data_IF_155082098690
#
_entry.id   IF_155082098690
#
_cell.length_a   1.000
_cell.length_b   1.000
_cell.length_c   1.000
_cell.angle_alpha   90.00
_cell.angle_beta   90.00
_cell.angle_gamma   90.00
#
_symmetry.space_group_name_H-M   'P 1'
#
loop_
_entity.id
_entity.type
_entity.pdbx_description
1 polymer ?
#
# COMPACT_ATOMS: atom_id res chain seq x y z
N UNK A 1 -7.71 25.40 -11.72
CA UNK A 1 -5.77 24.97 -12.11
C UNK A 1 -5.95 23.91 -11.49
N UNK A 2 -5.55 22.86 -13.35
CA UNK A 2 -5.52 21.14 -13.09
C UNK A 2 -4.59 21.32 -12.23
N UNK A 3 -4.47 20.93 -11.10
CA UNK A 3 -3.06 20.01 -10.83
C UNK A 3 -2.48 18.76 -10.83
N UNK A 4 -1.43 18.98 -11.81
CA UNK A 4 -0.85 17.81 -11.97
C UNK A 4 -0.78 16.56 -10.85
N UNK A 5 -1.08 15.61 -10.04
CA UNK A 5 -1.20 14.32 -9.36
C UNK A 5 0.69 14.50 -9.28
N UNK A 6 0.75 14.46 -7.64
CA UNK A 6 2.25 14.40 -7.04
C UNK A 6 2.38 13.70 -5.72
N UNK A 7 2.93 12.48 -6.01
CA UNK A 7 3.13 11.52 -4.51
C UNK A 7 3.77 12.73 -3.46
N UNK A 8 2.70 12.62 -2.40
CA UNK A 8 3.23 13.59 -0.67
C UNK A 8 4.72 13.59 -0.60
N UNK A 9 5.58 14.51 -0.11
CA UNK A 9 6.86 14.28 0.20
C UNK A 9 7.23 13.10 1.16
N UNK A 10 6.04 12.95 2.30
CA UNK A 10 6.29 11.69 3.85
C UNK A 10 6.49 10.59 2.67
N UNK A 11 5.49 10.32 1.95
CA UNK A 11 4.52 8.92 1.32
C UNK A 11 6.10 8.61 0.35
N UNK A 12 6.75 9.41 0.02
CA UNK A 12 8.06 9.37 -1.12
C UNK A 12 9.25 8.84 -0.71
N UNK A 13 9.47 9.32 1.64
CA UNK A 13 10.35 9.31 1.98
C UNK A 13 10.43 8.12 3.03
N UNK A 14 8.98 7.52 2.91
CA UNK A 14 9.15 6.03 3.84
C UNK A 14 8.54 4.98 2.79
N UNK A 15 8.62 4.84 1.68
CA UNK A 15 8.13 4.33 0.37
C UNK A 15 9.01 3.70 -0.62
N UNK A 16 8.76 3.27 -1.20
CA UNK A 16 9.89 2.65 -2.24
C UNK A 16 8.55 1.95 -3.41
N UNK A 17 8.44 2.87 -4.89
CA UNK A 17 7.78 2.76 -5.58
C UNK A 17 7.83 1.45 -6.22
N UNK A 18 6.59 0.10 -6.05
CA UNK A 18 6.35 -1.44 -6.31
C UNK A 18 6.14 -1.17 -8.17
N UNK A 19 4.79 -0.92 -8.85
CA UNK A 19 4.28 -0.47 -10.00
C UNK A 19 3.60 0.34 -9.42
N UNK A 20 2.83 0.74 -10.58
CA UNK A 20 1.47 1.34 -11.01
C UNK A 20 0.08 0.42 -11.55
N UNK A 21 -0.72 0.80 -10.58
CA UNK A 21 -2.08 -0.14 -11.41
C UNK A 21 -3.11 1.07 -11.82
N UNK A 22 -4.19 0.64 -12.36
CA UNK A 22 -4.74 1.46 -13.27
C UNK A 22 -5.09 2.91 -12.28
N UNK A 23 -5.05 2.84 -11.27
CA UNK A 23 -5.41 4.40 -10.88
C UNK A 23 -4.54 4.77 -10.08
N UNK A 24 -3.80 3.37 -9.23
CA UNK A 24 -2.68 3.89 -7.88
C UNK A 24 -1.10 3.71 -8.37
N UNK A 25 -0.51 4.53 -7.52
CA UNK A 25 0.51 3.92 -7.37
C UNK A 25 0.65 3.12 -6.72
N UNK A 26 1.56 1.71 -6.30
CA UNK A 26 1.52 1.08 -5.45
C UNK A 26 2.54 1.29 -4.84
N UNK A 27 2.93 1.23 -3.16
CA UNK A 27 4.18 1.93 -2.88
C UNK A 27 4.50 0.53 -1.75
N UNK A 28 5.97 0.30 -1.63
CA UNK A 28 6.08 -1.07 -0.24
C UNK A 28 6.55 0.14 0.59
N UNK A 29 5.86 0.36 1.73
CA UNK A 29 6.30 1.05 3.22
C UNK A 29 7.57 0.47 3.68
N UNK A 30 8.90 0.89 3.97
CA UNK A 30 10.25 0.92 4.61
C UNK A 30 9.97 0.39 6.13
N UNK A 31 9.31 -0.72 6.18
CA UNK A 31 9.21 -1.30 7.56
C UNK A 31 8.70 -2.88 6.82
N UNK A 32 10.37 -3.61 7.61
CA UNK A 32 10.30 -4.76 7.30
C UNK A 32 9.88 -5.95 8.29
N UNK A 33 9.00 -5.23 9.31
CA UNK A 33 8.34 -6.24 10.12
C UNK A 33 7.14 -6.60 9.65
N UNK A 34 6.64 -5.71 8.45
CA UNK A 34 5.13 -6.38 8.38
C UNK A 34 5.64 -6.28 6.37
N UNK A 35 4.52 -7.25 5.45
CA UNK A 35 4.26 -6.73 4.47
C UNK A 35 3.09 -6.05 4.12
N UNK A 36 3.59 -4.97 3.65
CA UNK A 36 3.26 -3.49 3.89
C UNK A 36 3.11 -2.88 2.86
N UNK A 37 1.93 -3.30 1.74
CA UNK A 37 1.60 -2.29 0.51
C UNK A 37 0.85 -1.18 1.25
N UNK A 38 1.18 0.12 0.58
CA UNK A 38 0.42 1.38 0.29
C UNK A 38 -0.19 1.97 -1.26
N UNK A 39 -1.44 1.91 -1.68
CA UNK A 39 -2.02 2.36 -2.67
C UNK A 39 -2.53 3.93 -3.01
N UNK A 40 -1.94 4.84 -3.46
CA UNK A 40 -2.05 5.96 -3.73
C UNK A 40 -2.58 6.55 -5.09
N UNK A 41 -3.93 6.86 -5.07
CA UNK A 41 -4.61 7.14 -6.21
C UNK A 41 -3.89 7.79 -6.81
N UNK A 42 -3.81 8.30 -8.25
CA UNK A 42 -3.15 8.86 -9.31
C UNK A 42 -4.47 10.47 -9.52
N UNK A 43 -4.80 10.56 -8.79
CA UNK A 43 -5.56 12.06 -8.97
C UNK A 43 -5.22 13.12 -7.83
N UNK A 44 -5.03 14.49 -8.20
CA UNK A 44 -4.24 15.16 -7.38
C UNK A 44 -5.77 16.00 -6.38
N UNK A 45 -5.40 16.40 -5.34
CA UNK A 45 -6.13 16.89 -4.25
C UNK A 45 -7.01 16.02 -3.40
N UNK A 46 -7.09 14.79 -3.65
CA UNK A 46 -7.80 14.31 -3.01
C UNK A 46 -7.16 13.59 -1.14
N UNK A 47 -8.35 13.88 -0.70
CA UNK A 47 -8.03 13.80 0.93
C UNK A 47 -8.55 12.03 1.65
N UNK A 48 -10.03 12.28 1.34
CA UNK A 48 -10.98 11.24 2.03
C UNK A 48 -11.05 10.27 0.47
N UNK A 49 -11.65 9.27 1.48
CA UNK A 49 -12.31 7.85 0.30
C UNK A 49 -13.52 8.84 -0.70
N UNK A 50 -14.34 9.67 0.21
CA UNK A 50 -15.51 10.10 -0.35
C UNK A 50 -15.24 11.23 -1.15
N UNK A 51 -13.72 11.58 -1.69
CA UNK A 51 -13.51 12.23 -2.55
C UNK A 51 -13.56 12.28 -4.07
N UNK A 52 -13.33 10.60 -3.98
CA UNK A 52 -12.92 9.80 -4.89
C UNK A 52 -14.78 9.39 -6.00
N UNK A 53 -14.39 9.90 -7.19
CA UNK A 53 -15.34 9.28 -7.98
C UNK A 53 -16.38 8.04 -7.82
N UNK A 54 -17.56 8.13 -8.20
CA UNK A 54 -17.90 6.70 -8.00
C UNK A 54 -16.98 5.27 -8.73
N UNK A 55 -16.48 6.10 -10.24
CA UNK A 55 -15.69 4.98 -10.81
C UNK A 55 -14.33 4.73 -10.20
N UNK A 56 -13.79 5.91 -9.67
CA UNK A 56 -12.45 5.54 -9.17
C UNK A 56 -12.32 4.60 -7.97
N UNK A 57 -13.73 5.09 -7.13
CA UNK A 57 -14.07 4.14 -6.07
C UNK A 57 -14.19 3.21 -6.56
N UNK A 58 -14.71 2.49 -7.24
CA UNK A 58 -14.39 1.37 -7.42
C UNK A 58 -13.25 0.24 -7.57
N UNK A 59 -12.29 1.33 -8.21
CA UNK A 59 -11.34 1.10 -9.32
C UNK A 59 -10.43 0.64 -7.81
N UNK A 60 -10.30 1.60 -7.15
CA UNK A 60 -9.18 1.71 -5.58
C UNK A 60 -9.82 0.02 -5.27
N UNK A 61 -10.70 0.07 -4.88
CA UNK A 61 -11.36 -0.97 -4.34
C UNK A 61 -10.69 -2.39 -4.93
N UNK A 62 -11.16 -2.50 -6.07
CA UNK A 62 -10.46 -3.62 -6.89
C UNK A 62 -8.75 -4.06 -7.20
N UNK A 63 -8.58 -2.58 -6.67
CA UNK A 63 -7.01 -2.91 -6.68
C UNK A 63 -6.30 -3.16 -5.00
N UNK A 64 -7.40 -2.97 -4.37
CA UNK A 64 -6.72 -2.81 -2.59
C UNK A 64 -7.33 -4.74 -2.53
N UNK A 65 -8.31 -5.25 -3.74
CA UNK A 65 -8.67 -6.41 -3.53
C UNK A 65 -7.66 -7.23 -3.88
N UNK A 66 -7.17 -6.51 -5.02
CA UNK A 66 -5.71 -7.61 -5.66
C UNK A 66 -4.68 -7.75 -5.41
N UNK A 67 -4.16 -6.50 -4.33
CA UNK A 67 -3.22 -6.15 -3.76
C UNK A 67 -3.28 -6.99 -2.18
N UNK A 68 -4.33 -7.03 -1.39
CA UNK A 68 -5.07 -8.04 -0.52
C UNK A 68 -4.72 -9.57 -0.77
N UNK A 69 -5.13 -9.80 -1.95
CA UNK A 69 -4.72 -11.34 -2.28
C UNK A 69 -3.21 -11.72 -2.70
N UNK A 70 -2.41 -10.79 -2.72
CA UNK A 70 -1.03 -11.23 -3.52
C UNK A 70 -0.37 -11.18 -2.44
N UNK A 71 -0.61 -10.13 -1.06
CA UNK A 71 -0.40 -10.50 0.30
C UNK A 71 -0.36 -11.45 0.65
N UNK A 72 -1.58 -12.00 0.79
CA UNK A 72 -2.28 -12.97 1.56
C UNK A 72 -1.56 -14.13 0.68
N UNK A 73 -1.32 -14.43 -0.37
CA UNK A 73 -0.63 -15.63 -1.06
C UNK A 73 0.59 -15.48 -1.10
N UNK A 74 1.52 -14.47 -1.23
CA UNK A 74 2.73 -14.01 -1.07
C UNK A 74 3.85 -14.73 0.14
N UNK A 75 2.87 -14.37 1.13
CA UNK A 75 3.50 -14.06 2.66
C UNK A 75 2.92 -15.14 3.28
N UNK A 76 1.85 -15.70 3.26
CA UNK A 76 0.86 -16.70 3.81
C UNK A 76 0.36 -15.99 4.80
N UNK A 77 -0.09 -14.89 4.54
CA UNK A 77 -0.27 -14.03 5.96
C UNK A 77 -2.10 -14.41 6.44
N UNK A 78 -1.61 -14.55 7.93
CA UNK A 78 -3.04 -15.39 8.51
C UNK A 78 -4.01 -13.97 8.51
N UNK A 79 -3.93 -12.96 7.90
CA UNK A 79 -5.23 -12.04 7.57
C UNK A 79 -4.52 -10.82 6.58
N UNK A 80 -5.29 -9.75 6.06
CA UNK A 80 -4.97 -8.64 5.74
C UNK A 80 -5.31 -7.55 6.83
N UNK A 81 -5.01 -6.36 7.13
CA UNK A 81 -5.39 -4.89 7.68
C UNK A 81 -5.54 -4.17 5.77
N UNK A 82 -6.90 -3.63 6.49
CA UNK A 82 -6.84 -2.43 4.80
C UNK A 82 -7.32 -1.04 5.85
N UNK A 83 -7.03 -0.03 5.74
CA UNK A 83 -7.61 0.98 6.17
C UNK A 83 -6.80 2.56 5.32
N UNK A 84 -7.56 3.80 5.37
CA UNK A 84 -7.51 4.80 4.44
C UNK A 84 -7.47 5.24 5.98
N UNK A 85 -6.49 6.31 6.57
CA UNK A 85 -6.37 6.72 7.95
C UNK A 85 -6.45 8.55 7.84
N UNK A 86 -4.87 8.63 6.94
CA UNK A 86 -4.95 10.19 6.50
C UNK A 86 -4.56 11.31 7.52
N UNK A 87 -4.11 11.19 9.04
CA UNK A 87 -4.30 12.05 10.41
C UNK A 87 -3.15 13.32 9.89
N UNK A 88 -1.82 12.61 9.33
CA UNK A 88 -0.82 13.44 9.37
C UNK A 88 -0.23 13.67 7.78
N UNK A 89 -0.52 12.48 6.64
CA UNK A 89 -0.66 12.76 5.36
C UNK A 89 -1.89 12.76 4.99
N UNK A 90 -2.34 13.86 5.07
CA UNK A 90 -3.47 14.11 4.13
C UNK A 90 -3.65 13.79 2.78
N UNK A 91 -2.72 13.47 2.05
CA UNK A 91 -3.12 12.89 0.56
C UNK A 91 -3.86 11.66 1.06
N UNK A 92 -4.85 10.91 0.18
CA UNK A 92 -5.41 9.76 0.11
C UNK A 92 -4.33 8.75 0.03
N UNK A 93 -4.40 7.83 0.71
CA UNK A 93 -3.73 6.24 0.83
C UNK A 93 -4.50 5.26 1.50
N UNK A 94 -4.09 4.21 0.91
CA UNK A 94 -4.72 3.16 1.54
C UNK A 94 -3.47 1.75 1.64
N UNK A 95 -3.56 1.48 2.81
CA UNK A 95 -2.62 0.49 3.43
C UNK A 95 -3.54 -0.34 3.34
N UNK A 96 -2.63 -1.61 2.65
CA UNK A 96 -2.50 -2.93 2.91
C UNK A 96 -1.79 -3.88 3.64
N UNK A 97 -1.62 -4.35 4.22
CA UNK A 97 -0.95 -4.80 5.53
C UNK A 97 -1.23 -6.62 6.07
N UNK A 98 -0.25 -7.48 5.34
CA UNK A 98 -0.41 -8.66 5.77
C UNK A 98 -0.07 -8.95 7.28
N UNK A 99 -0.90 -9.40 8.08
CA UNK A 99 -0.79 -9.84 9.70
C UNK A 99 -0.40 -11.29 9.46
N UNK A 100 0.09 -11.36 11.03
CA UNK A 100 0.29 -12.69 11.16
C UNK A 100 0.23 -12.82 13.04
N UNK A 101 -0.13 -14.10 14.09
CA UNK A 101 -0.54 -13.95 15.54
C UNK A 101 0.51 -13.72 16.11
N UNK A 102 1.56 -13.63 15.87
CA UNK A 102 2.82 -13.46 16.28
C UNK A 102 3.83 -12.64 15.79
N UNK A 103 3.29 -11.47 15.17
CA UNK A 103 3.72 -10.35 14.28
C UNK A 103 4.08 -9.76 15.80
N UNK A 104 4.76 -8.05 15.25
CA UNK A 104 5.21 -7.17 16.26
C UNK A 104 4.35 -6.71 16.89
N UNK A 105 2.82 -6.46 16.19
CA UNK A 105 1.85 -5.75 17.15
C UNK A 105 0.79 -6.55 17.16
N UNK A 106 0.35 -7.92 16.89
CA UNK A 106 -0.49 -8.66 17.34
C UNK A 106 -1.22 -8.75 18.65
N UNK A 107 -2.44 -8.94 18.75
CA UNK A 107 -3.53 -8.15 17.98
C UNK A 107 -3.68 -6.59 17.94
N UNK A 108 -3.39 -6.39 18.02
CA UNK A 108 -3.47 -4.49 17.93
C UNK A 108 -3.34 -4.07 16.61
N UNK A 109 -3.38 -3.00 16.28
CA UNK A 109 -3.19 -2.57 15.05
C UNK A 109 -1.47 -2.20 14.90
N UNK A 110 -0.83 -2.16 13.70
CA UNK A 110 0.95 -1.47 13.36
C UNK A 110 0.94 -0.43 13.69
N UNK A 111 -0.21 0.73 13.29
CA UNK A 111 -0.05 2.16 13.13
C UNK A 111 0.58 2.45 15.21
N UNK A 112 1.69 3.27 15.37
CA UNK A 112 1.73 3.49 16.08
C UNK A 112 2.46 2.36 17.39
N UNK A 113 3.13 1.51 16.54
CA UNK A 113 3.40 0.56 18.00
C UNK A 113 4.57 -0.39 17.52
N UNK A 114 6.13 -0.03 18.29
CA UNK A 114 7.44 -0.30 18.01
C UNK A 114 8.19 0.70 17.14
N UNK A 115 9.45 0.15 16.82
CA UNK A 115 10.01 1.45 15.74
C UNK A 115 10.32 0.36 14.64
N UNK A 116 10.24 1.48 13.29
CA UNK A 116 9.93 0.65 11.44
C UNK A 116 11.53 0.11 11.92
N UNK A 117 11.42 -1.13 11.07
CA UNK A 117 12.43 -1.77 10.42
C UNK A 117 13.14 -1.49 9.08
N UNK A 118 13.78 -0.71 8.68
CA UNK A 118 14.62 -0.14 7.32
C UNK A 118 14.78 -1.93 6.26
N UNK A 119 14.45 -2.44 5.50
CA UNK A 119 14.98 -3.48 4.40
C UNK A 119 16.42 -3.67 4.35
N UNK A 120 17.03 -4.45 4.71
CA UNK A 120 18.61 -4.56 3.91
C UNK A 120 18.02 -4.46 2.55
N UNK A 121 19.11 -4.03 2.03
CA UNK A 121 19.48 -3.73 0.79
C UNK A 121 19.14 -4.68 -0.54
N UNK A 122 19.74 -6.15 -0.02
CA UNK A 122 19.39 -6.81 -0.87
C UNK A 122 17.79 -7.63 -0.82
N UNK A 123 17.80 -7.71 0.55
CA UNK A 123 16.23 -8.12 1.00
C UNK A 123 14.99 -7.38 0.30
N UNK A 124 15.13 -5.76 0.50
CA UNK A 124 14.65 -4.91 -0.23
C UNK A 124 14.48 -5.32 -2.05
N UNK A 125 15.43 -4.96 -2.09
CA UNK A 125 15.55 -5.77 -3.42
C UNK A 125 14.48 -6.70 -4.03
N UNK A 126 14.60 -7.53 -3.25
CA UNK A 126 14.11 -9.14 -3.59
C UNK A 126 12.92 -9.16 -3.07
N UNK A 127 12.37 -8.17 -2.23
CA UNK A 127 10.99 -8.29 -1.93
C UNK A 127 10.25 -7.43 -3.32
N UNK A 128 10.36 -6.14 -3.64
CA UNK A 128 10.35 -5.44 -4.54
C UNK A 128 9.89 -5.55 -5.98
N UNK A 129 11.20 -6.65 -6.39
CA UNK A 129 10.86 -7.48 -8.02
C UNK A 129 9.66 -8.67 -7.55
N UNK A 130 9.89 -9.39 -6.83
CA UNK A 130 8.47 -10.29 -6.02
C UNK A 130 6.87 -9.95 -6.10
N UNK A 131 7.26 -8.88 -5.60
CA UNK A 131 5.84 -8.02 -5.26
C UNK A 131 5.17 -7.36 -6.60
N UNK A 132 6.59 -6.56 -7.29
CA UNK A 132 6.13 -6.26 -8.56
C UNK A 132 5.35 -7.27 -9.48
N UNK A 133 6.42 -8.58 -10.03
CA UNK A 133 5.33 -9.39 -10.80
C UNK A 133 4.34 -9.83 -10.28
N UNK A 134 3.95 -9.80 -9.31
CA UNK A 134 3.03 -10.73 -8.99
C UNK A 134 1.79 -9.26 -9.02
N UNK A 135 2.16 -8.10 -8.90
CA UNK A 135 1.25 -7.05 -8.68
C UNK A 135 0.65 -7.08 -10.02
N UNK A 136 1.69 -6.61 -10.86
CA UNK A 136 1.69 -6.75 -12.19
C UNK A 136 0.46 -7.66 -13.41
N UNK A 137 0.84 -8.64 -12.90
CA UNK A 137 0.17 -10.50 -13.26
C UNK A 137 -1.47 -9.85 -12.68
N UNK A 138 -1.59 -9.42 -11.32
CA UNK A 138 -2.77 -9.53 -11.14
C UNK A 138 -3.76 -8.14 -11.63
N UNK A 139 -3.25 -6.60 -11.77
CA UNK A 139 -3.81 -5.66 -11.95
C UNK A 139 -4.28 -6.18 -13.69
N UNK A 140 -3.26 -6.68 -14.62
CA UNK A 140 -4.18 -7.31 -15.85
C UNK A 140 -5.19 -7.58 -16.15
N UNK A 141 -5.77 -7.92 -14.89
CA UNK A 141 -7.37 -8.59 -15.10
C UNK A 141 -8.03 -7.10 -14.20
N UNK A 142 -8.25 -6.00 -14.52
CA UNK A 142 -9.00 -5.39 -14.08
C UNK A 142 -9.18 -4.22 -14.65
#
# INVERSE_FOLDING_TARGET
>A
MNNAFTLHPQLAADTTLVTDGPLSHVLLMNDARYPWLILVPKRPDLVDYDDLSAEDRKMLGDEVAAASRVIKRRFDAFKTNVAMLGNMVPQLHCHVIGRFKDDAAWPGPVWGVGTAEPYDEDEGRDRLAALRADLVSAFKHL
#
